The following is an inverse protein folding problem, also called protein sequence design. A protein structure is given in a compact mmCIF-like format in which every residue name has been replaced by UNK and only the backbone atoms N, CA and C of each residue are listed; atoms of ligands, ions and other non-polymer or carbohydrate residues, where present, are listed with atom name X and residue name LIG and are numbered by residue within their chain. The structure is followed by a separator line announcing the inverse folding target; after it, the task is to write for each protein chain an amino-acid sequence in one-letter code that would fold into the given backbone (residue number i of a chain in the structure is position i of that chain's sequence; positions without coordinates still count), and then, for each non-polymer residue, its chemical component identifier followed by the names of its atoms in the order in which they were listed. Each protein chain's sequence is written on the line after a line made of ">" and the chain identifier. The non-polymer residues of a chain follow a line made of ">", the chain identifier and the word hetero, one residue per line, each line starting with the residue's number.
data_IF_759522413673
#
_entry.id   IF_759522413673
#
_cell.length_a   1.000
_cell.length_b   1.000
_cell.length_c   1.000
_cell.angle_alpha   90.00
_cell.angle_beta   90.00
_cell.angle_gamma   90.00
#
_symmetry.space_group_name_H-M   'P 1'
#
loop_
_entity.id
_entity.type
_entity.pdbx_description
1 polymer ?
#
# COMPACT_ATOMS: atom_id res chain seq x y z
N UNK A 1 -14.53 -22.62 -21.16
CA UNK A 1 -13.25 -22.94 -20.90
C UNK A 1 -12.82 -21.75 -19.75
N UNK A 2 -13.29 -21.64 -19.06
CA UNK A 2 -12.17 -20.55 -17.61
C UNK A 2 -10.95 -20.33 -17.80
N UNK A 3 -10.68 -19.38 -18.40
CA UNK A 3 -8.82 -19.11 -18.56
C UNK A 3 -8.40 -18.08 -17.55
N UNK A 4 -8.03 -18.46 -16.26
CA UNK A 4 -7.95 -18.14 -14.74
C UNK A 4 -7.02 -17.12 -15.55
N UNK A 5 -6.47 -16.07 -15.72
CA UNK A 5 -5.45 -14.85 -16.43
C UNK A 5 -4.48 -14.89 -15.29
N UNK A 6 -3.82 -15.75 -15.01
CA UNK A 6 -2.61 -15.14 -13.90
C UNK A 6 -1.32 -14.09 -14.34
N UNK A 7 -1.30 -13.83 -13.00
CA UNK A 7 -0.23 -12.31 -13.49
C UNK A 7 0.74 -12.64 -12.64
N UNK A 8 2.22 -12.71 -13.32
CA UNK A 8 3.21 -13.30 -12.66
C UNK A 8 3.50 -11.70 -11.56
N UNK A 9 3.66 -11.88 -10.24
CA UNK A 9 4.14 -10.35 -9.11
C UNK A 9 4.93 -9.50 -9.59
N UNK A 10 6.14 -10.41 -10.26
CA UNK A 10 7.16 -9.33 -10.28
C UNK A 10 7.40 -8.48 -11.74
N UNK A 11 6.28 -8.98 -13.02
CA UNK A 11 5.70 -8.05 -13.75
C UNK A 11 5.14 -7.16 -13.43
N UNK A 12 4.16 -7.41 -12.44
CA UNK A 12 2.81 -6.38 -11.90
C UNK A 12 3.73 -5.27 -11.02
N UNK A 13 4.79 -5.88 -10.74
CA UNK A 13 5.34 -4.82 -9.39
C UNK A 13 6.50 -3.95 -10.51
N UNK A 14 6.65 -4.00 -11.61
CA UNK A 14 7.94 -3.66 -12.55
C UNK A 14 6.80 -2.66 -13.19
N UNK A 15 5.27 -3.21 -13.50
CA UNK A 15 4.54 -1.97 -13.93
C UNK A 15 4.44 -0.85 -13.09
N UNK A 16 4.24 -1.48 -11.94
CA UNK A 16 3.76 -0.25 -10.59
C UNK A 16 4.90 1.04 -9.94
N UNK A 17 5.91 0.07 -10.43
CA UNK A 17 7.17 1.32 -10.29
C UNK A 17 7.20 2.40 -10.80
N UNK A 18 7.65 3.36 -9.61
CA UNK A 18 7.43 5.26 -9.58
C UNK A 18 5.50 5.18 -9.52
N UNK A 19 4.89 4.45 -9.61
CA UNK A 19 3.41 4.55 -9.32
C UNK A 19 2.41 4.19 -7.74
N UNK A 20 3.60 4.25 -7.17
CA UNK A 20 2.79 3.97 -5.80
C UNK A 20 2.28 4.72 -5.25
N UNK A 21 2.38 5.78 -5.03
CA UNK A 21 1.52 6.96 -4.38
C UNK A 21 0.26 7.11 -5.40
N UNK A 22 0.10 7.30 -6.80
CA UNK A 22 -1.10 6.88 -7.29
C UNK A 22 -2.06 5.90 -6.84
N UNK A 23 -1.48 4.81 -7.18
CA UNK A 23 -2.14 3.40 -6.82
C UNK A 23 -2.50 3.11 -6.00
N UNK A 24 -1.85 3.35 -4.91
CA UNK A 24 -2.75 3.27 -3.41
C UNK A 24 -3.71 4.50 -2.80
N UNK A 25 -3.47 5.84 -3.38
CA UNK A 25 -4.60 6.35 -3.31
C UNK A 25 -5.74 6.19 -4.12
N UNK A 26 -6.31 5.83 -5.66
CA UNK A 26 -6.62 5.59 -6.57
C UNK A 26 -7.83 4.25 -5.97
N UNK A 27 -6.51 3.35 -5.78
CA UNK A 27 -7.33 2.01 -5.43
C UNK A 27 -7.67 1.72 -4.17
N UNK A 28 -6.56 2.14 -3.51
CA UNK A 28 -6.49 1.64 -1.43
C UNK A 28 -7.34 2.88 -0.84
N UNK A 29 -8.02 4.22 -1.54
CA UNK A 29 -8.89 4.97 -0.65
C UNK A 29 -7.51 5.62 0.22
N UNK A 30 -6.25 5.86 0.33
CA UNK A 30 -5.36 6.55 1.16
C UNK A 30 -5.19 7.89 0.59
N UNK A 31 -5.58 8.38 1.68
CA UNK A 31 -5.45 10.09 1.01
C UNK A 31 -4.24 10.40 0.53
N UNK A 32 -3.55 11.26 -0.60
CA UNK A 32 -2.30 11.34 -0.63
C UNK A 32 -1.43 12.11 0.26
N UNK A 33 -2.20 13.12 1.29
CA UNK A 33 -1.27 13.83 2.21
C UNK A 33 -0.81 12.92 3.24
N UNK A 34 -1.21 11.87 3.65
CA UNK A 34 -1.13 10.54 4.19
C UNK A 34 0.73 9.85 3.29
N UNK A 35 0.63 10.17 2.84
CA UNK A 35 2.07 8.86 1.26
C UNK A 35 2.99 10.46 1.72
N UNK A 36 3.41 10.91 2.52
CA UNK A 36 4.22 12.00 3.38
C UNK A 36 5.40 10.79 3.72
N UNK A 37 5.56 9.97 4.51
CA UNK A 37 6.63 9.31 5.10
C UNK A 37 6.73 9.97 6.09
N UNK A 38 5.69 10.69 7.06
CA UNK A 38 5.36 10.81 8.16
C UNK A 38 4.54 10.32 8.91
N UNK A 39 4.25 10.56 10.26
CA UNK A 39 3.47 9.96 11.17
C UNK A 39 1.76 10.36 10.78
N UNK A 40 0.83 9.19 11.00
CA UNK A 40 -0.22 9.82 10.86
C UNK A 40 -1.13 8.89 11.44
N UNK A 41 -2.55 9.45 11.31
CA UNK A 41 -3.40 8.56 12.20
C UNK A 41 -3.94 7.39 10.61
N UNK A 42 -3.96 6.37 11.53
CA UNK A 42 -4.03 5.28 10.58
C UNK A 42 -5.69 4.99 9.69
N UNK A 43 -5.71 5.72 8.23
CA UNK A 43 -6.69 5.13 7.49
C UNK A 43 -7.63 4.38 7.70
N UNK A 44 -7.18 3.00 8.06
CA UNK A 44 -7.65 1.65 8.29
C UNK A 44 -8.57 1.62 9.73
N UNK A 45 -7.73 2.24 10.52
CA UNK A 45 -7.47 1.58 11.66
C UNK A 45 -7.67 3.04 12.89
N UNK A 46 -7.95 3.94 12.49
CA UNK A 46 -7.46 5.20 13.29
C UNK A 46 -6.23 5.41 13.61
N UNK A 47 -6.19 6.04 15.21
CA UNK A 47 -5.48 6.80 15.93
C UNK A 47 -4.98 7.93 15.96
N UNK A 48 -3.44 8.10 16.00
CA UNK A 48 -2.81 9.54 16.32
C UNK A 48 -1.70 9.30 15.07
N UNK A 49 -0.86 8.41 15.15
CA UNK A 49 0.52 8.15 14.79
C UNK A 49 1.09 7.23 14.10
N UNK A 50 0.10 5.88 13.71
CA UNK A 50 0.83 4.81 13.87
C UNK A 50 1.00 4.24 12.24
N UNK A 51 0.14 5.48 11.29
CA UNK A 51 0.60 4.98 10.21
C UNK A 51 2.18 5.80 9.53
N UNK A 52 2.54 5.35 8.63
CA UNK A 52 3.72 5.81 7.88
C UNK A 52 3.99 5.07 6.20
N UNK A 53 4.05 6.22 5.51
CA UNK A 53 4.49 5.49 4.24
C UNK A 53 6.07 5.43 4.01
N UNK A 54 6.41 4.23 4.34
CA UNK A 54 8.05 3.68 4.94
C UNK A 54 8.55 3.42 3.18
N UNK A 55 8.74 3.07 2.05
CA UNK A 55 8.92 3.17 1.40
C UNK A 55 8.41 3.40 -0.03
N UNK A 56 8.68 4.37 -0.83
CA UNK A 56 8.42 5.44 -1.77
C UNK A 56 8.63 4.28 -3.08
N UNK A 57 9.77 3.57 -3.43
CA UNK A 57 10.01 2.64 -4.11
C UNK A 57 9.48 1.20 -4.38
N UNK A 58 9.01 0.98 -3.32
CA UNK A 58 8.58 -0.40 -3.00
C UNK A 58 7.06 -0.21 -2.97
N UNK A 59 6.73 1.04 -2.67
CA UNK A 59 4.92 1.09 -1.92
C UNK A 59 4.54 0.70 -0.87
N UNK A 60 5.18 0.71 0.38
CA UNK A 60 5.26 0.21 1.41
C UNK A 60 4.46 0.97 2.21
N UNK A 61 3.62 0.75 3.04
CA UNK A 61 2.90 1.21 4.30
C UNK A 61 3.05 0.82 5.51
N UNK A 62 3.23 1.33 6.91
CA UNK A 62 2.81 0.49 7.69
C UNK A 62 1.81 1.01 8.69
N UNK A 63 1.28 0.52 9.61
CA UNK A 63 0.65 0.72 10.44
C UNK A 63 1.06 -0.20 11.75
N UNK A 64 1.25 0.07 12.70
CA UNK A 64 2.20 -0.41 13.81
C UNK A 64 0.76 -0.81 14.89
N UNK A 65 0.06 -0.93 14.23
CA UNK A 65 -1.23 -2.05 14.93
C UNK A 65 -1.92 -2.93 13.90
N UNK A 66 -2.11 -2.40 13.04
CA UNK A 66 -3.16 -3.19 11.78
C UNK A 66 -2.19 -3.66 10.76
N UNK A 67 -0.81 -3.30 10.31
CA UNK A 67 -0.26 -3.50 9.21
C UNK A 67 0.93 -3.52 9.60
N UNK A 68 1.15 -4.65 10.61
CA UNK A 68 2.80 -4.33 11.61
C UNK A 68 3.41 -5.64 10.98
N UNK A 69 3.15 -6.44 10.24
CA UNK A 69 3.60 -7.37 9.68
C UNK A 69 4.04 -7.71 7.82
N UNK A 70 4.19 -8.21 7.02
CA UNK A 70 3.91 -8.87 5.72
C UNK A 70 3.80 -7.27 4.85
N UNK A 71 4.55 -6.26 5.52
CA UNK A 71 4.15 -4.69 4.88
C UNK A 71 5.19 -4.07 4.08
N UNK A 72 6.30 -4.86 3.37
CA UNK A 72 6.83 -4.83 2.73
C UNK A 72 6.85 -4.23 1.14
N UNK A 73 5.85 -4.08 0.39
CA UNK A 73 5.38 -4.03 -1.29
C UNK A 73 4.31 -3.18 -0.89
N UNK A 74 3.58 -2.50 -2.18
CA UNK A 74 2.75 -2.07 -2.99
C UNK A 74 1.20 -3.01 -3.20
N UNK A 75 1.55 -3.68 -3.18
CA UNK A 75 0.43 -5.11 -3.30
C UNK A 75 -0.01 -5.18 -2.33
N UNK A 76 0.97 -5.34 -1.13
CA UNK A 76 0.59 -6.07 0.36
C UNK A 76 0.05 -4.37 0.79
N UNK A 77 0.31 -3.29 0.73
CA UNK A 77 -0.53 -2.34 1.13
C UNK A 77 -1.36 -1.91 0.32
N UNK A 78 -1.59 -2.05 -0.73
CA UNK A 78 -2.99 -2.07 -1.22
C UNK A 78 -4.24 -3.38 -0.66
N UNK A 79 -3.88 -4.08 -0.79
CA UNK A 79 -4.38 -5.92 -0.05
C UNK A 79 -4.68 -5.66 1.24
N UNK A 80 -4.14 -4.71 1.94
CA UNK A 80 -3.98 -4.50 3.58
C UNK A 80 -5.51 -3.35 3.64
N UNK A 81 -5.17 -2.16 2.28
CA UNK A 81 -6.62 -1.11 2.44
C UNK A 81 -7.65 -1.48 1.65
N UNK A 82 -7.43 -2.38 1.02
CA UNK A 82 -8.47 -3.00 0.22
C UNK A 82 -9.58 -3.68 0.88
N UNK A 83 -9.09 -4.99 1.63
CA UNK A 83 -9.16 -5.63 2.49
C UNK A 83 -9.20 -6.03 4.15
#
# INVERSE_FOLDING_TARGET
>A
MNSTRQYDVGQVKSAAAGRWRELLSSLGGIDPSLLDGKHHACPKCGGTDRFRYIDDAAGACLCNQCHNTANGDGIASLMWATG
#
